data_IF_787559961363
#
_entry.id   IF_787559961363
#
_cell.length_a   1.000
_cell.length_b   1.000
_cell.length_c   1.000
_cell.angle_alpha   90.00
_cell.angle_beta   90.00
_cell.angle_gamma   90.00
#
_symmetry.space_group_name_H-M   'P 1'
#
loop_
_entity.id
_entity.type
_entity.pdbx_description
1 polymer ?
#
# COMPACT_ATOMS: atom_id res chain seq x y z
N UNK A 1 -22.65 -3.26 -4.21
CA UNK A 1 -21.82 -2.80 -3.31
C UNK A 1 -20.48 -2.87 -3.07
N UNK A 2 -19.67 -1.85 -2.83
CA UNK A 2 -18.35 -2.26 -2.80
C UNK A 2 -17.96 -2.66 -0.96
N UNK A 3 -17.01 -3.31 -1.03
CA UNK A 3 -16.75 -4.18 0.46
C UNK A 3 -15.21 -3.79 1.07
N UNK A 4 -14.99 -2.57 1.86
CA UNK A 4 -13.75 -2.52 2.49
C UNK A 4 -13.83 -2.72 3.66
N UNK A 5 -12.31 -3.77 3.99
CA UNK A 5 -11.89 -4.05 5.09
C UNK A 5 -11.00 -3.44 5.37
N UNK A 6 -11.07 -2.95 6.67
CA UNK A 6 -10.27 -2.19 7.66
C UNK A 6 -9.45 -2.82 8.67
N UNK A 7 -8.44 -2.90 8.92
CA UNK A 7 -7.85 -3.45 9.73
C UNK A 7 -6.89 -2.13 11.01
N UNK A 8 -7.25 -2.48 12.27
CA UNK A 8 -6.55 -1.51 13.28
C UNK A 8 -5.35 -1.78 13.48
N UNK A 9 -4.51 -3.21 12.99
CA UNK A 9 -2.98 -3.01 13.38
C UNK A 9 -2.86 -3.30 14.86
N UNK A 10 -1.45 -3.15 15.24
CA UNK A 10 -1.21 -3.29 16.29
C UNK A 10 -2.23 -2.31 17.56
N UNK A 11 -2.65 -3.56 18.64
CA UNK A 11 -3.61 -2.55 19.03
C UNK A 11 -3.24 -1.33 20.79
N UNK A 12 -1.31 -2.02 20.56
CA UNK A 12 -0.76 -1.18 21.78
C UNK A 12 0.01 0.18 20.56
N UNK A 13 -0.43 0.29 19.31
CA UNK A 13 0.01 1.30 18.86
C UNK A 13 -1.07 2.72 18.57
N UNK A 14 -0.77 3.24 17.81
CA UNK A 14 -2.06 4.23 17.33
C UNK A 14 -2.98 4.11 16.25
N UNK A 15 -2.97 2.80 15.75
CA UNK A 15 -4.00 2.13 14.60
C UNK A 15 -5.36 2.30 14.95
N UNK A 16 -5.49 2.04 16.08
CA UNK A 16 -7.09 1.97 16.83
C UNK A 16 -7.66 3.53 17.03
N UNK A 17 -6.78 4.23 17.50
CA UNK A 17 -7.27 5.97 17.78
C UNK A 17 -6.93 6.76 16.10
N UNK A 18 -6.20 6.58 15.07
CA UNK A 18 -6.19 6.78 13.80
C UNK A 18 -7.84 6.58 13.08
N UNK A 19 -8.31 5.23 12.96
CA UNK A 19 -9.08 4.62 12.47
C UNK A 19 -9.91 5.21 13.23
N UNK A 20 -10.28 5.22 14.76
CA UNK A 20 -11.67 6.10 14.87
C UNK A 20 -11.90 7.60 14.38
N UNK A 21 -10.39 8.49 14.11
CA UNK A 21 -10.32 9.99 13.90
C UNK A 21 -10.87 9.45 12.45
N UNK A 22 -10.19 8.92 11.94
CA UNK A 22 -10.40 9.30 10.07
C UNK A 22 -11.64 8.72 9.82
N UNK A 23 -12.11 8.09 10.46
CA UNK A 23 -13.81 7.16 9.93
C UNK A 23 -15.02 8.10 10.69
N UNK A 24 -14.62 9.08 11.82
CA UNK A 24 -15.63 10.24 12.45
C UNK A 24 -15.89 11.03 11.88
N UNK A 25 -15.33 11.59 10.85
CA UNK A 25 -15.78 12.54 9.44
C UNK A 25 -15.49 12.30 8.33
N UNK A 26 -15.03 11.34 8.10
CA UNK A 26 -15.04 10.72 6.76
C UNK A 26 -16.34 10.75 6.36
N UNK A 27 -16.55 10.98 4.71
CA UNK A 27 -17.67 11.34 3.73
C UNK A 27 -17.81 9.97 3.21
N UNK A 28 -18.60 9.21 3.77
CA UNK A 28 -18.43 7.64 3.34
C UNK A 28 -18.99 7.84 2.27
N UNK A 29 -18.41 6.58 1.53
CA UNK A 29 -18.84 6.62 -0.30
C UNK A 29 -20.29 5.70 -0.39
N UNK A 30 -21.34 6.68 -0.96
CA UNK A 30 -22.75 5.26 -0.65
C UNK A 30 -22.94 4.37 -1.33
N UNK A 31 -21.93 3.48 -2.22
CA UNK A 31 -21.62 2.19 -2.64
C UNK A 31 -20.80 1.28 -1.73
N UNK A 32 -20.18 2.08 -0.75
CA UNK A 32 -19.30 1.07 0.02
C UNK A 32 -19.69 0.94 1.34
N UNK A 33 -19.61 -0.45 1.91
CA UNK A 33 -19.75 -0.65 3.22
C UNK A 33 -17.84 -0.73 3.55
N UNK A 34 -18.09 -0.60 5.09
CA UNK A 34 -16.91 -0.25 5.48
C UNK A 34 -16.82 -1.77 7.12
N UNK A 35 -16.22 -2.16 6.87
CA UNK A 35 -15.74 -3.21 8.20
C UNK A 35 -14.05 -3.33 8.69
N UNK A 36 -14.59 -2.74 9.92
CA UNK A 36 -13.82 -2.81 10.78
C UNK A 36 -12.84 -3.80 11.24
N UNK A 37 -11.76 -4.04 11.50
CA UNK A 37 -11.57 -5.24 12.34
C UNK A 37 -10.61 -4.83 13.26
N UNK A 38 -10.76 -4.89 14.56
CA UNK A 38 -9.95 -4.96 15.77
C UNK A 38 -10.20 -4.28 16.94
N UNK A 39 -9.31 -3.60 18.35
CA UNK A 39 -10.79 -2.57 19.41
C UNK A 39 -10.61 -1.95 18.79
N UNK A 40 -11.61 -1.59 19.64
CA UNK A 40 -12.50 0.01 19.62
C UNK A 40 -12.21 0.29 20.70
N UNK A 41 -11.87 2.06 20.24
CA UNK A 41 -11.82 3.21 21.30
C UNK A 41 -13.82 3.69 21.66
N UNK A 42 -13.35 3.72 23.14
CA UNK A 42 -14.86 4.36 23.49
C UNK A 42 -15.39 5.51 23.18
N UNK A 43 -15.10 6.01 22.33
CA UNK A 43 -15.62 7.83 22.45
C UNK A 43 -15.42 8.13 20.79
N UNK A 44 -16.73 8.26 20.32
CA UNK A 44 -16.60 7.93 18.73
C UNK A 44 -17.74 8.95 18.60
N UNK A 45 -17.98 10.32 18.44
CA UNK A 45 -18.85 11.08 18.20
C UNK A 45 -18.64 11.40 16.65
N UNK A 46 -19.71 11.36 15.77
CA UNK A 46 -19.90 11.24 14.36
C UNK A 46 -19.93 10.43 13.98
N UNK A 47 -19.62 9.75 12.72
CA UNK A 47 -20.26 8.28 11.87
C UNK A 47 -20.57 7.12 13.31
N UNK A 48 -21.80 6.59 12.84
CA UNK A 48 -21.99 5.67 13.78
C UNK A 48 -21.53 4.35 13.33
N UNK A 49 -20.80 3.59 14.36
CA UNK A 49 -19.98 2.61 14.19
C UNK A 49 -20.91 1.45 14.56
N UNK A 50 -21.63 0.49 14.17
CA UNK A 50 -22.54 -0.90 13.74
C UNK A 50 -21.87 -2.20 14.67
N UNK A 51 -21.87 -2.31 15.94
CA UNK A 51 -20.90 -3.08 16.05
C UNK A 51 -21.65 -4.80 15.49
N UNK A 52 -20.91 -5.88 14.71
CA UNK A 52 -21.39 -6.90 14.19
C UNK A 52 -20.36 -7.99 15.02
N UNK A 53 -21.13 -9.35 14.56
CA UNK A 53 -20.80 -10.47 15.95
C UNK A 53 -20.48 -11.75 14.36
N UNK A 54 -20.96 -11.49 13.16
CA UNK A 54 -21.10 -11.78 11.85
C UNK A 54 -21.12 -11.12 10.53
N UNK A 55 -19.86 -11.58 9.79
CA UNK A 55 -20.01 -10.72 8.34
C UNK A 55 -21.41 -10.36 7.43
N UNK A 56 -22.23 -11.51 7.69
CA UNK A 56 -23.24 -11.54 6.67
C UNK A 56 -24.36 -10.11 7.65
N UNK A 57 -24.44 -9.71 8.61
CA UNK A 57 -25.09 -8.48 9.48
C UNK A 57 -24.30 -7.09 8.65
N UNK A 58 -23.08 -6.94 7.91
CA UNK A 58 -22.77 -5.84 7.13
C UNK A 58 -23.54 -5.55 5.49
N UNK A 59 -24.82 -5.22 5.81
CA UNK A 59 -25.88 -5.16 4.67
C UNK A 59 -26.02 -4.07 3.99
N UNK A 60 -25.67 -2.92 4.59
CA UNK A 60 -25.95 -1.38 3.90
C UNK A 60 -24.69 -0.30 3.19
N UNK A 61 -25.00 -0.49 2.63
CA UNK A 61 -23.79 0.86 2.39
C UNK A 61 -23.49 2.18 2.28
N UNK A 62 -22.77 2.66 2.91
CA UNK A 62 -22.43 4.10 3.64
C UNK A 62 -22.55 3.95 4.71
N UNK A 63 -22.45 2.49 5.58
CA UNK A 63 -22.18 2.38 6.78
C UNK A 63 -20.80 1.62 7.34
N UNK A 64 -20.70 1.90 8.47
CA UNK A 64 -19.41 1.25 9.04
C UNK A 64 -20.00 0.54 10.05
N UNK A 65 -19.46 -0.93 10.13
CA UNK A 65 -19.34 -1.78 10.80
C UNK A 65 -18.46 -2.72 11.55
N UNK A 66 -18.66 -3.17 12.67
CA UNK A 66 -17.00 -2.98 13.74
C UNK A 66 -17.19 -4.30 13.95
N UNK A 67 -16.32 -5.24 13.67
CA UNK A 67 -16.28 -6.60 13.95
C UNK A 67 -14.91 -6.63 15.01
N UNK A 68 -15.28 -6.83 16.19
CA UNK A 68 -14.46 -6.68 17.45
C UNK A 68 -13.92 -8.33 17.47
N UNK A 69 -12.53 -7.95 17.86
CA UNK A 69 -11.48 -9.22 17.53
C UNK A 69 -10.74 -9.18 19.11
N UNK A 70 -11.72 -8.86 20.19
CA UNK A 70 -11.11 -9.49 21.84
C UNK A 70 -11.11 -8.13 22.29
N UNK A 71 -11.59 -8.10 23.74
CA UNK A 71 -11.66 -7.14 24.68
C UNK A 71 -10.19 -6.72 25.58
N UNK A 72 -9.65 -7.39 25.79
CA UNK A 72 -7.97 -7.15 26.36
C UNK A 72 -7.17 -6.04 26.69
N UNK A 73 -6.80 -5.66 27.73
CA UNK A 73 -5.98 -4.50 28.00
C UNK A 73 -4.66 -5.11 27.66
N UNK A 74 -3.93 -3.74 27.21
CA UNK A 74 -2.81 -3.86 26.74
C UNK A 74 -2.35 -2.47 27.45
N UNK A 75 -0.47 -2.56 27.70
CA UNK A 75 0.31 -1.48 27.89
C UNK A 75 0.34 -0.51 27.12
N UNK A 76 -0.21 0.54 26.49
CA UNK A 76 -0.62 1.41 25.66
C UNK A 76 0.91 1.70 25.03
N UNK A 77 1.31 2.10 23.94
CA UNK A 77 2.93 2.46 23.78
C UNK A 77 4.03 1.45 23.95
N UNK A 78 3.97 0.25 24.16
CA UNK A 78 3.90 -0.63 24.37
C UNK A 78 4.20 -1.97 23.57
N UNK A 79 5.25 -2.46 22.43
CA UNK A 79 5.01 -3.64 21.61
C UNK A 79 5.18 -4.86 22.61
N UNK A 80 4.28 -5.76 22.40
CA UNK A 80 4.69 -7.23 23.00
C UNK A 80 3.68 -8.34 22.74
N UNK A 81 3.93 -9.51 23.17
CA UNK A 81 3.62 -10.49 23.17
C UNK A 81 2.00 -10.69 22.45
N UNK A 82 1.68 -10.00 23.71
CA UNK A 82 0.28 -10.18 23.49
C UNK A 82 -0.40 -9.22 22.67
N UNK A 83 0.32 -7.70 22.54
CA UNK A 83 -0.46 -6.97 21.26
C UNK A 83 -0.02 -7.49 19.89
N UNK A 84 1.01 -8.04 19.83
CA UNK A 84 1.55 -9.08 18.10
C UNK A 84 0.89 -10.28 17.96
N UNK A 85 -0.09 -10.91 19.33
CA UNK A 85 -0.22 -12.33 18.88
C UNK A 85 -1.75 -11.58 18.27
N UNK A 86 -2.50 -10.30 18.74
CA UNK A 86 -3.49 -9.80 18.22
C UNK A 86 -3.93 -9.40 17.38
N UNK A 87 -2.69 -8.41 16.74
CA UNK A 87 -2.13 -7.56 15.46
C UNK A 87 -2.46 -8.76 14.54
N UNK A 88 -1.78 -9.80 14.72
CA UNK A 88 -1.78 -11.00 14.21
C UNK A 88 -3.15 -11.87 14.02
N UNK A 89 -4.24 -11.98 14.63
CA UNK A 89 -5.10 -12.33 14.87
C UNK A 89 -6.39 -11.55 13.95
N UNK A 90 -6.08 -10.34 13.78
CA UNK A 90 -6.99 -9.28 13.09
C UNK A 90 -6.83 -9.35 11.94
N UNK A 91 -5.29 -9.76 11.56
CA UNK A 91 -5.23 -10.07 9.85
C UNK A 91 -5.34 -11.65 9.51
N UNK A 92 -5.39 -12.35 10.41
CA UNK A 92 -6.06 -13.95 10.21
C UNK A 92 -7.39 -13.71 9.89
N UNK A 93 -7.82 -13.12 11.12
CA UNK A 93 -9.61 -12.98 10.81
C UNK A 93 -10.46 -12.42 9.67
N UNK A 94 -9.60 -10.81 9.60
CA UNK A 94 -9.89 -10.28 8.11
C UNK A 94 -9.52 -11.15 6.52
N UNK A 95 -8.08 -12.02 6.87
CA UNK A 95 -7.92 -12.54 6.00
C UNK A 95 -9.23 -13.89 5.70
N UNK A 96 -9.58 -14.24 6.18
CA UNK A 96 -10.17 -15.67 6.46
C UNK A 96 -11.49 -14.82 5.83
N UNK A 97 -12.11 -13.99 6.85
CA UNK A 97 -13.30 -13.40 5.88
C UNK A 97 -13.61 -12.73 4.77
N UNK A 98 -12.01 -12.44 4.15
CA UNK A 98 -11.49 -12.22 2.39
C UNK A 98 -11.54 -13.04 1.58
N UNK A 99 -11.43 -14.17 2.10
CA UNK A 99 -11.18 -16.07 1.32
C UNK A 99 -12.39 -16.05 1.17
N UNK A 100 -13.50 -16.10 2.35
CA UNK A 100 -14.64 -16.38 2.57
C UNK A 100 -16.02 -15.79 1.83
N UNK A 101 -15.80 -14.53 1.84
CA UNK A 101 -16.49 -13.88 1.21
C UNK A 101 -16.20 -12.28 0.21
N UNK A 102 -16.48 -12.21 -0.54
CA UNK A 102 -16.13 -10.97 -1.53
C UNK A 102 -15.92 -9.67 -0.51
N UNK A 103 -14.50 -9.37 -0.79
CA UNK A 103 -14.09 -7.95 -0.98
C UNK A 103 -13.42 -7.06 -1.73
N UNK A 104 -13.73 -6.28 -2.16
CA UNK A 104 -12.73 -5.28 -3.31
C UNK A 104 -11.56 -4.89 -2.87
N UNK A 105 -11.66 -4.10 -1.29
CA UNK A 105 -10.44 -4.00 -0.83
C UNK A 105 -9.81 -4.20 0.34
N UNK A 106 -8.62 -4.08 0.68
CA UNK A 106 -8.12 -3.89 2.44
C UNK A 106 -7.08 -2.57 2.37
N UNK A 107 -7.92 -1.96 4.20
CA UNK A 107 -6.98 -0.32 4.07
C UNK A 107 -6.35 -1.47 5.75
N UNK A 108 -4.75 -1.14 5.30
CA UNK A 108 -4.23 -1.95 6.66
C UNK A 108 -3.46 -0.23 7.76
N UNK A 109 -3.76 -0.69 9.24
CA UNK A 109 -2.86 0.13 9.95
C UNK A 109 -1.74 -0.58 10.15
N UNK A 110 -0.94 0.49 10.59
CA UNK A 110 0.30 -0.32 11.02
C UNK A 110 0.49 -1.58 11.90
N UNK A 111 1.10 -2.61 11.94
CA UNK A 111 1.37 -3.45 13.07
C UNK A 111 3.17 -3.23 13.29
N UNK A 112 3.54 -3.75 14.64
CA UNK A 112 5.02 -4.33 14.85
C UNK A 112 5.21 -5.56 14.78
N UNK A 113 6.57 -5.31 13.45
CA UNK A 113 6.86 -6.72 13.13
C UNK A 113 7.74 -7.33 14.42
N UNK A 114 8.54 -6.55 15.19
CA UNK A 114 9.04 -7.27 15.97
C UNK A 114 7.60 -8.15 17.74
N UNK A 115 6.41 -7.19 17.52
CA UNK A 115 5.68 -7.65 18.74
C UNK A 115 5.56 -8.98 18.17
N UNK A 116 4.61 -9.35 16.58
CA UNK A 116 4.28 -10.30 15.95
C UNK A 116 5.47 -11.37 16.22
N UNK A 117 6.76 -10.88 15.68
CA UNK A 117 7.75 -11.65 15.61
C UNK A 117 7.90 -12.61 17.10
N UNK A 118 7.53 -12.04 17.96
CA UNK A 118 7.02 -12.87 19.48
C UNK A 118 6.68 -13.93 19.78
N UNK A 119 5.57 -14.41 18.53
CA UNK A 119 4.37 -15.26 18.39
C UNK A 119 4.96 -15.93 17.64
N UNK A 120 5.21 -15.54 16.35
CA UNK A 120 5.36 -15.59 14.42
C UNK A 120 6.49 -15.47 13.87
N UNK A 121 7.82 -16.09 14.31
CA UNK A 121 9.00 -16.23 14.10
C UNK A 121 8.94 -15.74 12.34
N UNK A 122 9.69 -14.83 11.90
CA UNK A 122 10.02 -15.04 10.41
C UNK A 122 8.89 -13.72 9.50
N UNK A 123 8.10 -13.21 10.83
CA UNK A 123 6.89 -12.53 10.10
C UNK A 123 7.66 -10.78 9.49
N UNK A 124 7.73 -10.45 8.11
CA UNK A 124 8.54 -10.01 7.23
C UNK A 124 7.46 -8.44 6.97
N UNK A 125 6.45 -8.67 7.18
CA UNK A 125 5.07 -7.31 6.87
C UNK A 125 3.71 -7.79 6.62
N UNK A 126 3.21 -6.59 5.58
CA UNK A 126 1.80 -6.67 5.74
C UNK A 126 2.07 -7.60 3.81
N UNK A 127 2.94 -6.88 3.31
CA UNK A 127 3.15 -7.34 2.29
C UNK A 127 3.39 -8.71 1.70
N UNK A 128 4.08 -9.58 2.16
CA UNK A 128 4.51 -10.60 2.11
C UNK A 128 3.63 -11.50 2.83
N UNK A 129 3.09 -11.08 4.15
CA UNK A 129 1.89 -11.73 4.86
C UNK A 129 0.83 -11.65 3.92
N UNK A 130 0.01 -10.70 2.91
CA UNK A 130 -0.69 -11.22 2.64
C UNK A 130 -0.45 -11.79 1.28
N UNK A 131 0.52 -11.90 0.30
CA UNK A 131 0.93 -11.94 -0.93
C UNK A 131 1.41 -13.73 -0.21
N UNK A 132 1.82 -14.39 0.40
CA UNK A 132 1.39 -15.62 1.19
C UNK A 132 0.14 -16.17 1.35
N UNK A 133 -0.37 -15.44 2.03
CA UNK A 133 -2.38 -15.46 2.43
C UNK A 133 -2.89 -16.05 1.18
N UNK A 134 -2.74 -15.80 0.15
CA UNK A 134 -3.15 -15.46 -0.95
C UNK A 134 -3.10 -16.04 -2.27
N UNK A 135 -1.31 -16.70 -1.88
CA UNK A 135 -1.04 -17.48 -2.63
C UNK A 135 -0.48 -16.66 -4.20
N UNK A 136 -0.33 -15.55 -4.27
CA UNK A 136 0.25 -14.21 -4.97
C UNK A 136 1.84 -14.63 -5.17
N UNK A 137 2.43 -15.34 -6.37
CA UNK A 137 3.09 -15.35 -6.34
C UNK A 137 4.59 -14.42 -6.41
N UNK A 138 3.79 -13.29 -6.97
CA UNK A 138 4.47 -12.06 -7.23
C UNK A 138 3.54 -10.62 -6.82
N UNK A 139 4.46 -9.76 -6.28
CA UNK A 139 3.74 -8.01 -5.89
C UNK A 139 4.43 -7.21 -5.97
N UNK A 140 3.90 -6.32 -5.97
CA UNK A 140 4.71 -4.68 -6.11
C UNK A 140 4.25 -3.92 -5.14
N UNK A 141 4.96 -3.09 -4.44
CA UNK A 141 5.13 -2.14 -3.90
C UNK A 141 5.18 -0.85 -4.56
N UNK A 142 4.00 -0.25 -4.27
CA UNK A 142 3.80 1.22 -5.08
C UNK A 142 3.47 2.28 -4.00
N UNK A 143 3.83 3.19 -4.17
CA UNK A 143 3.67 4.82 -3.43
C UNK A 143 2.82 5.85 -4.69
N UNK A 144 1.42 6.19 -4.42
CA UNK A 144 0.23 6.65 -5.17
C UNK A 144 0.08 8.36 -4.60
N UNK A 145 0.63 9.35 -5.19
CA UNK A 145 0.95 10.50 -4.69
C UNK A 145 0.15 11.52 -5.72
N UNK A 146 -0.10 12.95 -5.66
CA UNK A 146 -1.36 13.41 -6.19
C UNK A 146 -0.17 14.31 -7.87
N UNK A 147 1.24 14.25 -7.47
CA UNK A 147 2.01 14.25 -8.45
C UNK A 147 2.10 13.08 -9.61
N UNK A 148 2.80 11.92 -8.98
CA UNK A 148 2.99 10.47 -9.62
C UNK A 148 2.84 9.90 -8.65
N UNK A 149 2.96 8.30 -9.64
CA UNK A 149 3.03 7.18 -8.87
C UNK A 149 4.36 6.47 -8.57
N UNK A 150 5.14 6.11 -7.72
CA UNK A 150 5.84 5.28 -7.71
C UNK A 150 5.74 3.64 -7.47
N UNK A 151 6.63 2.98 -8.44
CA UNK A 151 6.25 1.70 -8.48
C UNK A 151 8.05 1.24 -8.15
N UNK A 152 8.21 0.08 -7.43
CA UNK A 152 9.55 0.11 -6.56
C UNK A 152 9.69 -1.96 -7.10
N UNK A 153 11.21 -1.93 -8.08
CA UNK A 153 11.17 -2.90 -8.65
C UNK A 153 11.77 -4.20 -7.39
N UNK A 154 12.54 -3.70 -6.38
CA UNK A 154 13.14 -3.91 -5.16
C UNK A 154 12.70 -3.42 -4.44
N UNK A 155 12.89 -4.09 -2.58
CA UNK A 155 12.00 -3.31 -1.94
C UNK A 155 12.79 -3.32 -0.43
N UNK A 156 13.07 -4.20 0.29
CA UNK A 156 13.31 -3.88 1.71
C UNK A 156 14.75 -5.27 1.42
N UNK A 157 15.43 -4.84 0.92
CA UNK A 157 16.76 -5.87 0.37
C UNK A 157 17.98 -4.62 0.92
N UNK A 158 19.31 -5.01 1.66
CA UNK A 158 20.22 -4.33 1.81
C UNK A 158 21.13 -3.95 0.07
N UNK A 159 21.91 -2.94 0.05
CA UNK A 159 21.79 -2.15 -1.07
C UNK A 159 22.88 -3.09 -1.81
N UNK A 160 23.58 -3.78 -1.28
CA UNK A 160 25.03 -4.70 -1.61
C UNK A 160 24.08 -6.16 -2.90
N UNK A 161 22.49 -6.47 -2.30
CA UNK A 161 21.91 -7.18 -2.94
C UNK A 161 20.99 -6.40 -4.31
N UNK A 162 20.85 -5.65 -4.12
CA UNK A 162 19.80 -5.04 -5.44
C UNK A 162 20.66 -5.58 -6.73
N UNK A 163 21.70 -5.02 -6.64
CA UNK A 163 22.32 -5.46 -8.44
C UNK A 163 21.98 -6.94 -8.52
N UNK A 164 21.84 -7.84 -7.87
CA UNK A 164 22.01 -9.56 -8.08
C UNK A 164 20.54 -9.75 -8.08
N UNK A 165 19.40 -9.13 -7.78
CA UNK A 165 17.75 -8.79 -7.82
C UNK A 165 17.87 -8.23 -9.10
N UNK A 166 18.32 -7.33 -9.76
CA UNK A 166 17.95 -7.12 -11.32
C UNK A 166 18.28 -8.22 -12.21
N UNK A 167 16.56 -8.56 -12.02
CA UNK A 167 17.00 -9.95 -13.18
C UNK A 167 16.00 -10.38 -14.29
N UNK A 168 16.00 -10.38 -15.96
CA UNK A 168 15.06 -10.24 -16.83
C UNK A 168 13.61 -10.84 -16.25
N UNK A 169 13.67 -12.35 -15.57
CA UNK A 169 12.23 -12.52 -15.18
C UNK A 169 11.93 -11.82 -14.00
N UNK A 170 13.00 -11.55 -13.30
CA UNK A 170 11.85 -11.03 -12.33
C UNK A 170 11.61 -9.18 -12.39
N UNK A 171 12.66 -8.86 -13.00
CA UNK A 171 11.80 -7.46 -13.87
C UNK A 171 10.71 -7.54 -14.60
N UNK A 172 10.64 -8.39 -15.32
CA UNK A 172 9.08 -8.98 -16.35
C UNK A 172 8.14 -8.69 -15.72
N UNK A 173 8.28 -9.77 -14.66
CA UNK A 173 6.74 -10.04 -14.05
C UNK A 173 6.31 -9.07 -13.24
N UNK A 174 7.23 -8.24 -12.91
CA UNK A 174 6.82 -6.89 -12.17
C UNK A 174 6.38 -5.68 -13.03
N UNK A 175 6.76 -6.01 -14.47
CA UNK A 175 6.48 -4.90 -15.19
C UNK A 175 5.08 -5.12 -15.58
N UNK A 176 4.92 -6.64 -15.77
CA UNK A 176 3.39 -7.43 -16.09
C UNK A 176 2.28 -6.62 -14.93
N UNK A 177 2.33 -6.84 -13.80
CA UNK A 177 1.85 -6.46 -12.77
C UNK A 177 1.63 -4.72 -13.16
N UNK A 178 2.61 -3.90 -13.27
CA UNK A 178 2.86 -2.64 -13.49
C UNK A 178 2.07 -2.06 -14.20
N UNK A 179 2.22 -2.46 -15.89
CA UNK A 179 1.12 -2.55 -16.98
C UNK A 179 -0.08 -3.09 -16.74
N UNK A 180 -0.01 -3.97 -16.11
CA UNK A 180 -2.03 -3.87 -16.39
C UNK A 180 -2.45 -3.51 -15.33
N UNK A 181 -1.78 -3.04 -14.83
CA UNK A 181 -2.99 -1.84 -13.40
C UNK A 181 -3.02 -0.49 -13.90
N UNK A 182 -1.66 0.37 -14.54
CA UNK A 182 -2.01 1.17 -15.20
C UNK A 182 -3.11 1.19 -16.37
N UNK A 183 -3.22 0.08 -17.05
CA UNK A 183 -4.04 -0.14 -18.41
C UNK A 183 -5.15 -0.45 -18.42
N UNK A 184 -5.40 -0.24 -16.78
CA UNK A 184 -7.32 -1.09 -15.63
C UNK A 184 -7.58 0.80 -16.03
N UNK A 185 -6.44 1.40 -14.98
CA UNK A 185 -7.28 2.73 -15.82
C UNK A 185 -7.46 3.97 -17.12
N UNK A 186 -7.50 2.87 -17.79
CA UNK A 186 -7.54 3.79 -19.44
C UNK A 186 -6.31 4.51 -19.28
N UNK A 187 -4.81 4.84 -18.96
CA UNK A 187 -4.19 5.77 -19.30
C UNK A 187 -3.48 5.36 -20.00
N UNK A 188 -3.13 5.71 -21.12
CA UNK A 188 -1.99 5.35 -22.29
C UNK A 188 -0.59 5.73 -22.36
N UNK A 189 -0.24 7.12 -21.29
CA UNK A 189 0.80 7.68 -21.14
C UNK A 189 2.07 6.47 -21.04
N UNK A 190 2.90 7.13 -21.46
CA UNK A 190 4.56 6.42 -20.97
C UNK A 190 5.18 6.29 -19.62
N UNK A 191 5.18 5.26 -19.50
CA UNK A 191 6.07 4.59 -17.84
C UNK A 191 7.50 5.17 -17.63
N UNK A 192 7.95 5.69 -17.07
CA UNK A 192 9.41 6.19 -16.72
C UNK A 192 10.28 5.01 -16.16
N UNK A 193 11.01 4.36 -16.48
CA UNK A 193 11.95 3.21 -15.83
C UNK A 193 13.44 4.21 -15.62
N UNK A 194 13.52 3.99 -14.20
CA UNK A 194 15.04 4.81 -13.56
C UNK A 194 15.69 3.91 -13.78
N UNK A 195 17.06 4.45 -13.99
CA UNK A 195 18.36 3.52 -13.99
C UNK A 195 19.06 2.95 -12.63
N UNK A 196 19.86 1.69 -12.48
CA UNK A 196 20.22 0.91 -11.38
C UNK A 196 21.52 2.07 -11.00
N UNK A 197 21.96 2.19 -11.72
CA UNK A 197 23.48 2.62 -11.94
C UNK A 197 23.54 4.24 -11.96
N UNK A 198 24.52 5.24 -11.42
CA UNK A 198 24.77 6.28 -12.02
C UNK A 198 25.19 6.99 -13.73
N UNK A 199 24.33 7.75 -13.87
CA UNK A 199 24.46 7.85 -15.90
C UNK A 199 24.10 6.66 -16.58
N UNK A 200 22.85 6.06 -16.02
CA UNK A 200 22.39 5.20 -16.54
C UNK A 200 23.70 4.32 -17.31
N UNK A 201 24.53 4.12 -16.15
CA UNK A 201 25.55 2.42 -16.84
C UNK A 201 26.81 3.32 -17.79
N UNK A 202 26.51 4.56 -17.93
CA UNK A 202 27.93 5.15 -18.58
C UNK A 202 27.83 4.20 -19.72
N UNK A 203 26.81 3.44 -20.87
CA UNK A 203 27.25 2.54 -21.66
C UNK A 203 27.89 1.06 -21.13
N UNK A 204 27.64 0.76 -20.27
CA UNK A 204 27.97 -0.43 -19.69
C UNK A 204 29.76 0.18 -18.73
N UNK A 205 30.25 1.31 -18.58
CA UNK A 205 31.69 1.71 -17.83
C UNK A 205 30.91 1.69 -16.64
N UNK A 206 29.93 1.70 -15.59
CA UNK A 206 29.90 2.14 -14.46
C UNK A 206 29.23 0.50 -13.60
N UNK A 207 28.36 0.23 -15.01
CA UNK A 207 27.48 -1.11 -14.52
C UNK A 207 26.87 -1.66 -15.77
N UNK A 208 26.68 -2.94 -15.31
CA UNK A 208 25.75 -3.02 -17.04
C UNK A 208 24.04 -4.28 -16.33
N UNK A 209 23.64 -3.17 -14.93
CA UNK A 209 22.38 -3.82 -15.20
C UNK A 209 21.31 -3.19 -16.04
N UNK A 210 21.63 -2.07 -16.58
CA UNK A 210 20.58 -1.33 -17.53
C UNK A 210 20.55 -1.57 -19.01
N UNK A 211 21.22 -3.25 -19.11
CA UNK A 211 21.54 -3.80 -20.45
C UNK A 211 19.82 -4.75 -20.27
N UNK A 212 19.81 -5.33 -18.87
CA UNK A 212 19.00 -6.32 -18.50
C UNK A 212 16.93 -4.97 -18.43
N UNK A 213 17.33 -4.35 -17.82
CA UNK A 213 16.55 -3.22 -17.77
C UNK A 213 16.29 -2.52 -19.59
N UNK A 214 17.22 -2.39 -20.14
CA UNK A 214 16.83 -2.23 -21.61
C UNK A 214 15.91 -3.19 -22.48
N UNK A 215 16.69 -4.62 -22.21
CA UNK A 215 16.08 -5.81 -22.95
C UNK A 215 14.73 -5.88 -22.37
N UNK A 216 14.37 -5.62 -21.13
CA UNK A 216 12.81 -5.84 -20.91
C UNK A 216 11.99 -4.75 -20.96
N UNK A 217 12.45 -3.57 -21.43
CA UNK A 217 11.97 -2.52 -21.95
C UNK A 217 11.35 -2.71 -23.08
N UNK A 218 12.37 -3.10 -24.13
CA UNK A 218 12.77 -2.99 -25.20
C UNK A 218 10.98 -4.05 -26.02
N UNK A 219 10.90 -5.56 -25.09
CA UNK A 219 10.15 -6.45 -25.09
C UNK A 219 8.96 -5.45 -25.02
N UNK A 220 8.93 -5.18 -23.60
CA UNK A 220 7.32 -4.34 -23.88
C UNK A 220 6.95 -2.98 -24.54
N UNK A 221 7.82 -2.94 -25.20
CA UNK A 221 7.14 -1.68 -26.34
C UNK A 221 6.97 -2.49 -27.14
N UNK A 222 7.79 -3.60 -27.68
CA UNK A 222 7.37 -4.27 -29.03
C UNK A 222 6.01 -4.81 -28.87
N UNK A 223 5.40 -4.68 -27.43
CA UNK A 223 4.25 -5.52 -27.05
C UNK A 223 2.64 -4.17 -27.52
N UNK A 224 3.32 -2.87 -27.55
CA UNK A 224 2.70 -1.87 -27.72
C UNK A 224 2.33 -1.03 -26.65
N UNK A 225 3.18 -1.19 -25.28
CA UNK A 225 3.28 -0.76 -23.76
C UNK A 225 4.05 0.20 -24.10
N UNK A 226 3.88 1.14 -23.64
CA UNK A 226 5.27 2.78 -23.46
C UNK A 226 5.99 3.34 -22.41
N UNK A 227 7.16 2.11 -22.40
CA UNK A 227 8.13 2.40 -21.19
C UNK A 227 9.59 3.13 -21.81
N UNK A 228 9.88 4.35 -21.02
CA UNK A 228 10.71 4.80 -21.74
C UNK A 228 12.17 4.82 -20.83
N UNK A 229 13.05 5.14 -20.94
CA UNK A 229 14.40 4.99 -19.88
C UNK A 229 15.36 4.12 -20.60
N UNK A 230 16.24 3.18 -19.55
CA UNK A 230 16.38 3.63 -18.37
C UNK A 230 16.99 5.08 -18.04
N UNK A 231 16.48 5.70 -17.31
CA UNK A 231 16.81 7.47 -16.47
C UNK A 231 17.85 7.13 -16.09
N UNK A 232 18.78 8.22 -16.18
CA UNK A 232 20.02 8.84 -14.96
C UNK A 232 18.82 9.25 -13.50
N UNK A 233 18.52 8.29 -12.54
CA UNK A 233 17.80 9.05 -11.55
C UNK A 233 18.17 10.82 -10.93
N UNK A 234 19.46 10.86 -11.06
CA UNK A 234 19.98 12.02 -10.30
C UNK A 234 19.17 13.40 -10.96
N UNK A 235 19.02 13.41 -12.95
CA UNK A 235 18.74 14.59 -13.18
C UNK A 235 17.19 14.22 -13.92
N UNK A 236 16.32 12.86 -13.88
CA UNK A 236 15.22 12.77 -13.96
C UNK A 236 14.55 13.80 -13.26
N UNK A 237 14.30 13.75 -11.77
CA UNK A 237 13.43 14.59 -10.96
C UNK A 237 13.81 15.75 -10.99
N UNK A 238 15.11 16.02 -11.77
CA UNK A 238 14.79 17.72 -12.03
C UNK A 238 14.00 18.21 -13.57
N UNK A 239 14.43 17.23 -14.50
CA UNK A 239 14.36 17.70 -15.75
C UNK A 239 12.66 16.79 -16.26
N UNK A 240 12.22 15.61 -16.08
CA UNK A 240 11.45 15.19 -16.53
C UNK A 240 10.14 14.50 -16.17
N UNK A 241 10.44 14.50 -14.76
CA UNK A 241 9.26 14.14 -13.93
C UNK A 241 8.17 14.85 -14.19
N UNK A 242 8.24 16.02 -14.43
CA UNK A 242 6.16 16.45 -15.33
C UNK A 242 6.19 16.30 -16.31
N UNK A 243 6.41 14.76 -17.02
CA UNK A 243 6.17 14.65 -18.15
C UNK A 243 5.58 12.86 -17.62
N UNK A 244 5.98 12.49 -16.74
CA UNK A 244 5.71 10.93 -16.19
C UNK A 244 4.47 11.22 -15.24
N UNK A 245 3.64 10.61 -15.22
CA UNK A 245 2.57 10.52 -14.37
C UNK A 245 3.29 8.75 -13.45
N UNK A 246 3.70 7.93 -14.08
CA UNK A 246 3.74 6.51 -13.77
C UNK A 246 5.64 6.51 -13.94
N UNK A 247 6.18 6.04 -12.82
CA UNK A 247 7.58 5.95 -12.41
C UNK A 247 7.86 4.88 -11.63
N UNK A 248 9.00 3.61 -12.20
CA UNK A 248 9.58 2.64 -11.73
C UNK A 248 11.07 3.14 -11.34
N UNK A 249 10.97 2.50 -10.09
CA UNK A 249 12.45 2.94 -9.48
C UNK A 249 13.14 1.66 -9.26
N UNK A 250 14.66 0.88 -9.51
CA UNK A 250 14.47 -0.23 -9.20
C UNK A 250 14.94 -0.68 -7.97
N UNK A 251 15.06 0.05 -6.59
CA UNK A 251 15.31 0.17 -5.58
C UNK A 251 14.45 1.42 -4.65
N UNK A 252 13.98 0.73 -3.18
CA UNK A 252 13.65 1.37 -2.45
C UNK A 252 13.93 3.11 -2.07
N UNK A 253 14.54 3.31 -1.69
CA UNK A 253 15.27 4.46 -1.06
C UNK A 253 15.36 5.79 -2.42
N UNK A 254 15.78 4.90 -3.72
CA UNK A 254 15.73 5.78 -5.00
C UNK A 254 14.50 6.58 -5.43
N UNK A 255 13.62 6.05 -5.14
CA UNK A 255 12.08 6.15 -5.11
C UNK A 255 11.33 6.67 -4.59
N UNK A 256 11.68 6.25 -3.16
CA UNK A 256 11.13 6.81 -1.79
C UNK A 256 11.14 8.26 -1.23
N UNK A 257 12.74 8.62 -1.73
CA UNK A 257 13.16 9.73 -1.08
C UNK A 257 12.69 10.80 -1.95
N UNK A 258 12.82 10.77 -3.08
CA UNK A 258 11.98 12.10 -3.95
C UNK A 258 10.39 11.80 -3.87
N UNK A 259 9.67 10.76 -3.49
CA UNK A 259 8.46 10.70 -3.49
C UNK A 259 8.30 11.40 -1.97
N UNK A 260 8.66 10.86 -0.84
CA UNK A 260 7.94 11.68 0.22
C UNK A 260 8.14 12.99 0.41
N UNK A 261 9.33 13.64 -0.33
CA UNK A 261 9.53 14.67 -0.57
C UNK A 261 8.26 15.76 -1.23
N UNK A 262 7.85 15.17 -2.11
CA UNK A 262 6.83 15.70 -2.75
C UNK A 262 5.19 15.02 -2.43
N UNK A 263 5.07 14.17 -1.73
CA UNK A 263 4.53 13.93 -1.22
C UNK A 263 4.56 13.24 0.49
N UNK A 264 4.63 14.65 1.30
CA UNK A 264 4.83 14.39 2.85
C UNK A 264 4.18 13.50 3.78
N UNK A 265 2.54 13.84 3.26
CA UNK A 265 1.57 13.56 3.70
C UNK A 265 0.44 12.53 3.24
N UNK A 266 0.17 12.99 1.75
CA UNK A 266 -0.63 12.23 1.13
C UNK A 266 -0.51 10.87 0.64
N UNK A 267 0.81 10.78 0.47
CA UNK A 267 1.38 9.74 0.05
C UNK A 267 0.63 7.98 0.64
N UNK A 268 0.07 7.52 -0.38
CA UNK A 268 -0.76 5.73 0.19
C UNK A 268 0.55 4.88 -0.52
N UNK A 269 0.61 3.86 0.22
CA UNK A 269 0.95 2.42 -0.04
C UNK A 269 0.27 1.62 -0.57
N UNK A 270 0.40 1.26 -2.11
CA UNK A 270 -0.39 0.11 -2.42
C UNK A 270 0.50 -1.13 -2.64
N UNK A 271 -0.21 -2.28 -2.53
CA UNK A 271 0.58 -3.32 -3.05
C UNK A 271 -0.17 -3.87 -3.84
N UNK A 272 0.44 -4.35 -5.31
CA UNK A 272 -0.32 -4.48 -6.29
C UNK A 272 0.26 -6.10 -6.63
N UNK A 273 -0.84 -7.01 -7.42
CA UNK A 273 -0.60 -8.41 -7.52
C UNK A 273 -1.40 -8.86 -6.64
N UNK A 274 -2.55 -8.54 -5.88
CA UNK A 274 -3.06 -9.59 -4.87
C UNK A 274 -4.74 -9.17 -5.32
N UNK A 275 -5.19 -10.55 -5.25
CA UNK A 275 -6.55 -10.63 -5.80
C UNK A 275 -7.65 -9.21 -5.28
N UNK A 276 -7.46 -8.45 -4.70
CA UNK A 276 -8.35 -7.27 -3.91
C UNK A 276 -7.08 -6.34 -4.05
N UNK A 277 -7.59 -4.82 -3.99
CA UNK A 277 -6.93 -3.50 -3.66
C UNK A 277 -6.78 -3.92 -2.08
N UNK A 278 -5.17 -3.36 -2.35
CA UNK A 278 -4.58 -3.15 -0.77
C UNK A 278 -4.28 -1.72 -1.03
N UNK A 279 -4.49 -1.22 0.26
CA UNK A 279 -3.94 0.31 0.90
C UNK A 279 -3.38 0.01 2.11
N UNK A 280 -2.00 1.13 2.63
CA UNK A 280 -2.38 1.22 3.51
C UNK A 280 -1.69 2.97 3.94
N UNK A 281 -1.58 2.88 5.23
CA UNK A 281 -0.76 4.06 5.91
C UNK A 281 0.91 3.90 5.41
N UNK A 282 1.33 4.99 5.24
CA UNK A 282 2.87 5.48 5.28
C UNK A 282 3.42 6.07 6.29
N UNK A 283 3.64 5.19 7.21
CA UNK A 283 3.85 5.06 9.02
C UNK A 283 3.86 3.68 9.94
N UNK A 284 4.18 4.16 10.55
CA UNK A 284 4.57 3.04 11.57
C UNK A 284 3.52 2.96 12.87
N UNK A 285 3.65 2.27 14.00
CA UNK A 285 2.95 1.92 15.03
C UNK A 285 2.93 3.65 15.96
N UNK A 286 3.96 3.86 15.82
CA UNK A 286 3.73 5.93 16.62
C UNK A 286 3.82 5.52 18.31
N UNK A 287 4.67 3.97 18.75
CA UNK A 287 3.96 3.94 20.31
C UNK A 287 4.21 4.82 20.95
N UNK A 288 5.31 5.84 20.74
CA UNK A 288 5.88 6.78 21.65
C UNK A 288 4.49 7.90 21.75
N UNK A 289 3.60 7.70 20.49
CA UNK A 289 2.70 8.70 20.49
C UNK A 289 1.12 8.42 21.02
N UNK A 290 0.90 6.84 20.59
CA UNK A 290 -0.19 6.08 20.95
C UNK A 290 -0.75 6.00 22.26
N UNK A 291 -2.06 6.36 22.30
CA UNK A 291 -3.21 6.82 23.23
C UNK A 291 -3.34 8.18 23.59
N UNK A 292 -2.40 8.68 23.41
CA UNK A 292 -2.68 10.53 23.63
C UNK A 292 -3.34 11.33 22.69
N UNK A 293 -4.00 10.55 21.76
CA UNK A 293 -5.45 11.30 20.40
C UNK A 293 -4.40 12.39 19.95
N UNK A 294 -3.23 12.48 19.45
CA UNK A 294 -2.41 13.28 18.99
C UNK A 294 -1.89 12.98 17.66
N UNK A 295 -2.14 11.51 17.18
CA UNK A 295 -1.37 11.16 15.80
C UNK A 295 -2.83 11.70 14.98
N UNK A 296 -1.77 11.60 13.63
CA UNK A 296 -2.74 12.31 12.60
C UNK A 296 -3.26 11.33 11.99
N UNK A 297 -4.67 11.54 11.25
CA UNK A 297 -5.48 10.10 10.70
C UNK A 297 -5.49 10.35 9.26
N UNK A 298 -4.37 11.49 8.55
CA UNK A 298 -4.67 12.06 7.24
C UNK A 298 -4.48 10.94 6.50
N UNK A 299 -3.14 10.31 6.82
CA UNK A 299 -2.52 9.19 5.74
C UNK A 299 -3.61 7.97 5.79
N UNK A 300 -3.85 7.77 6.74
CA UNK A 300 -5.22 6.68 6.59
C UNK A 300 -6.42 7.27 5.77
N UNK A 301 -7.04 8.75 6.06
CA UNK A 301 -8.22 9.41 5.19
C UNK A 301 -7.84 9.34 3.79
N UNK A 302 -6.69 9.73 3.51
CA UNK A 302 -5.45 9.67 2.15
C UNK A 302 -6.12 7.83 1.23
N UNK A 303 -5.73 7.08 2.15
CA UNK A 303 -5.47 5.75 1.61
C UNK A 303 -7.32 5.08 2.08
N UNK A 304 -8.00 5.30 2.69
CA UNK A 304 -9.44 5.46 2.46
C UNK A 304 -9.99 6.00 1.11
N UNK A 305 -9.92 7.37 1.22
CA UNK A 305 -10.23 8.26 -0.48
C UNK A 305 -9.98 7.45 -1.50
N UNK A 306 -8.56 7.70 -1.86
CA UNK A 306 -7.93 6.48 -3.03
C UNK A 306 -8.77 5.17 -3.03
N UNK A 307 -8.92 4.28 -1.97
CA UNK A 307 -9.58 3.22 -1.91
C UNK A 307 -10.54 2.85 -3.05
N UNK A 308 -11.72 3.75 -2.53
CA UNK A 308 -13.20 4.64 -2.67
C UNK A 308 -13.20 4.56 -4.19
N UNK A 309 -12.31 5.83 -4.42
CA UNK A 309 -12.01 6.18 -6.01
C UNK A 309 -11.63 5.09 -6.73
N UNK A 310 -10.62 3.81 -6.41
CA UNK A 310 -10.14 3.11 -7.15
C UNK A 310 -11.16 2.13 -7.15
N UNK A 311 -11.92 1.27 -6.57
CA UNK A 311 -12.91 0.37 -6.66
C UNK A 311 -14.22 0.40 -7.00
N UNK A 312 -15.00 1.82 -7.02
CA UNK A 312 -16.16 2.26 -7.81
C UNK A 312 -15.97 3.11 -8.60
N UNK A 313 -14.79 3.62 -9.05
CA UNK A 313 -14.61 4.08 -10.57
C UNK A 313 -14.43 3.11 -11.24
N UNK A 314 -14.58 1.43 -11.38
CA UNK A 314 -14.20 0.98 -12.39
C UNK A 314 -14.84 0.88 -13.86
N UNK A 315 -14.04 1.77 -14.84
CA UNK A 315 -14.61 2.65 -15.90
C UNK A 315 -14.39 3.87 -16.19
N UNK A 316 -13.72 4.74 -15.16
CA UNK A 316 -13.57 6.13 -15.11
C UNK A 316 -12.08 6.05 -14.97
N UNK A 317 -11.21 6.77 -15.78
CA UNK A 317 -10.22 7.34 -15.12
C UNK A 317 -10.48 9.17 -15.14
N UNK A 318 -10.38 8.95 -14.08
CA UNK A 318 -10.68 10.77 -13.25
C UNK A 318 -9.29 10.70 -12.99
N UNK A 319 -8.83 11.82 -14.08
CA UNK A 319 -7.45 12.85 -14.48
C UNK A 319 -7.74 13.13 -13.13
N UNK A 320 -6.83 12.92 -11.86
CA UNK A 320 -6.71 14.34 -10.97
C UNK A 320 -6.37 15.52 -11.36
N UNK A 321 -6.53 16.37 -12.60
CA UNK A 321 -6.49 17.61 -12.65
C UNK A 321 -6.37 18.67 -11.26
N UNK A 322 -5.24 18.77 -10.57
CA UNK A 322 -5.30 19.94 -9.28
C UNK A 322 -4.90 21.04 -10.51
N UNK A 323 -5.59 22.03 -10.29
CA UNK A 323 -5.25 23.37 -10.49
C UNK A 323 -4.97 24.35 -9.59
#
# INVERSE_FOLDING_TARGET
>A
MKKIAITTGDPAGIGPEIVSSALRFHRLHPECIYIVYGKMHNNIDGNEFIKINHIEEAVSAGSIYWYEIDNRSYDIGKPSALSGADALRILDTCSDHIKKYTFDAVVTCPVSKYAISLNQPGFTGHTEYFARRFDSEEVVMSFWGEHFTMFLLTTHLPLNEISSNITYDKIKNKLQIICREVAKRGDNSAIAMLSLNPHAGESGMIGTEEEILTQVIEEFNKNGIKIDGPFPADTFFRHDLHNYKWIISPYHDQGLIPFKLLHPITGVNITLGLPFFRASVDHGTAFDIAGKNIASPVSLSSALKLTEDQITSAGKCKTYAYR
#
